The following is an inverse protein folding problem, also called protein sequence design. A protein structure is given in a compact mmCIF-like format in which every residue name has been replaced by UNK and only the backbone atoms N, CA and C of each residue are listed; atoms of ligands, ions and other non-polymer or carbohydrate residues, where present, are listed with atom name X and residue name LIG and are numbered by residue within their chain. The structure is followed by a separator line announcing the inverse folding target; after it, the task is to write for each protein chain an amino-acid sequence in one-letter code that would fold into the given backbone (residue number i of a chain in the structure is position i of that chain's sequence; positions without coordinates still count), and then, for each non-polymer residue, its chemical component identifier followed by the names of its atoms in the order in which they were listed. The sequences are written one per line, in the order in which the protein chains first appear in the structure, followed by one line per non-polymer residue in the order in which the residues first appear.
data_IF_798172896129
#
_entry.id   IF_798172896129
#
_cell.length_a   1.000
_cell.length_b   1.000
_cell.length_c   1.000
_cell.angle_alpha   90.00
_cell.angle_beta   90.00
_cell.angle_gamma   90.00
#
_symmetry.space_group_name_H-M   'P 1'
#
loop_
_entity.id
_entity.type
_entity.pdbx_description
1 polymer ?
#
# COMPACT_ATOMS: atom_id res chain seq x y z
N UNK A 1 1.03 27.80 -2.08
CA UNK A 1 2.81 27.56 -1.66
C UNK A 1 2.71 26.00 -0.87
N UNK A 2 2.82 24.71 -1.98
CA UNK A 2 3.58 24.45 -1.20
C UNK A 2 4.78 24.50 -0.28
N UNK A 3 4.56 24.46 1.08
CA UNK A 3 5.77 24.60 2.17
C UNK A 3 6.92 24.38 1.20
N UNK A 4 8.24 24.91 1.16
CA UNK A 4 9.55 24.77 1.08
C UNK A 4 10.22 23.55 2.15
N UNK A 5 9.78 22.31 1.63
CA UNK A 5 10.21 20.97 2.52
C UNK A 5 11.63 20.61 2.10
N UNK A 6 12.21 20.32 2.66
CA UNK A 6 13.69 19.83 2.23
C UNK A 6 13.00 18.62 0.87
N UNK A 7 14.61 18.03 -0.22
CA UNK A 7 14.04 17.45 -1.21
C UNK A 7 13.59 16.01 -0.16
N UNK A 8 14.31 15.38 0.56
CA UNK A 8 14.60 14.43 1.07
C UNK A 8 12.84 14.46 2.00
N UNK A 9 12.24 15.42 2.84
CA UNK A 9 11.05 15.11 2.97
C UNK A 9 9.77 15.27 1.96
N UNK A 10 10.12 15.93 1.23
CA UNK A 10 9.18 16.15 -0.23
C UNK A 10 9.33 14.34 -0.55
N UNK A 11 9.85 13.52 -0.84
CA UNK A 11 10.06 12.62 -1.25
C UNK A 11 9.49 11.44 -0.10
N UNK A 12 9.67 11.49 1.20
CA UNK A 12 9.21 10.60 1.87
C UNK A 12 7.49 11.23 2.34
N UNK A 13 7.42 11.87 1.85
CA UNK A 13 5.48 12.40 2.15
C UNK A 13 5.21 12.15 0.83
N UNK A 14 6.04 11.94 -0.49
CA UNK A 14 5.20 11.27 -1.94
C UNK A 14 5.34 9.65 -1.69
N UNK A 15 6.41 8.81 -1.05
CA UNK A 15 6.22 7.67 -1.05
C UNK A 15 5.41 7.47 0.20
N UNK A 16 5.02 8.10 1.10
CA UNK A 16 4.01 7.70 2.47
C UNK A 16 2.67 8.09 2.16
N UNK A 17 2.26 8.96 1.40
CA UNK A 17 1.11 9.60 1.40
C UNK A 17 0.49 8.75 -0.40
N UNK A 18 1.61 7.96 -1.42
CA UNK A 18 1.26 7.86 -2.83
C UNK A 18 0.88 6.19 -2.39
N UNK A 19 1.51 5.17 -1.51
CA UNK A 19 1.25 3.90 -1.33
C UNK A 19 0.79 3.40 -0.11
N UNK A 20 -0.14 2.76 -0.27
CA UNK A 20 -1.24 1.93 0.63
C UNK A 20 -0.69 0.39 0.75
N UNK A 21 -1.41 0.28 2.06
CA UNK A 21 -0.73 -1.20 2.92
C UNK A 21 -2.39 -2.49 2.25
N UNK A 22 -2.01 -2.57 0.91
CA UNK A 22 -3.23 -3.04 0.26
C UNK A 22 -3.21 -4.32 0.80
N UNK A 23 -1.77 -5.32 0.85
CA UNK A 23 -1.46 -6.73 1.38
C UNK A 23 -2.04 -7.02 2.67
N UNK A 24 -0.95 -6.45 3.55
CA UNK A 24 -1.36 -6.88 4.82
C UNK A 24 -2.64 -6.27 5.73
N UNK A 25 -3.35 -5.54 5.20
CA UNK A 25 -4.07 -4.54 6.02
C UNK A 25 -5.69 -4.64 5.10
N UNK A 26 -5.19 -4.71 3.56
CA UNK A 26 -6.23 -4.68 2.68
C UNK A 26 -6.55 -6.39 2.71
N UNK A 27 -6.39 -7.44 2.22
CA UNK A 27 -6.87 -8.43 2.04
C UNK A 27 -7.81 -9.15 3.27
N UNK A 28 -6.94 -9.02 4.57
CA UNK A 28 -7.80 -9.51 5.45
C UNK A 28 -9.34 -8.29 5.73
N UNK A 29 -9.48 -7.25 5.48
CA UNK A 29 -10.31 -6.40 5.71
C UNK A 29 -11.31 -6.68 4.48
N UNK A 30 -11.05 -7.16 3.35
CA UNK A 30 -11.79 -6.85 2.06
C UNK A 30 -12.22 -8.41 2.12
N UNK A 31 -11.76 -9.14 2.63
CA UNK A 31 -12.35 -10.70 2.67
C UNK A 31 -13.53 -10.66 4.08
N UNK A 32 -13.19 -9.95 4.71
CA UNK A 32 -14.23 -9.58 6.12
C UNK A 32 -15.30 -8.62 5.70
N UNK A 33 -14.92 -7.77 5.30
CA UNK A 33 -16.18 -6.48 4.39
C UNK A 33 -16.78 -7.21 3.41
N UNK A 34 -16.27 -7.60 2.32
CA UNK A 34 -16.75 -7.78 1.29
C UNK A 34 -16.80 -9.14 0.63
N UNK A 35 -16.03 -10.32 1.23
CA UNK A 35 -15.95 -11.80 1.00
C UNK A 35 -14.92 -12.12 0.29
N UNK A 36 -14.50 -13.24 0.58
CA UNK A 36 -12.77 -13.78 -0.26
C UNK A 36 -13.34 -13.74 -1.85
N UNK A 37 -14.47 -13.89 -2.38
CA UNK A 37 -14.74 -13.59 -3.97
C UNK A 37 -13.96 -12.83 -4.31
N UNK A 38 -14.22 -11.28 -3.48
CA UNK A 38 -13.60 -10.18 -4.25
C UNK A 38 -11.99 -9.97 -3.84
N UNK A 39 -11.03 -10.97 -3.10
CA UNK A 39 -9.62 -10.88 -3.14
C UNK A 39 -9.12 -11.51 -4.31
N UNK A 40 -9.26 -11.46 -5.32
CA UNK A 40 -8.86 -11.58 -6.93
C UNK A 40 -8.41 -10.08 -7.52
N UNK A 41 -9.81 -9.43 -6.91
CA UNK A 41 -9.27 -7.76 -7.26
C UNK A 41 -8.09 -7.41 -6.48
N UNK A 42 -8.20 -7.76 -5.26
CA UNK A 42 -7.45 -6.92 -4.40
C UNK A 42 -6.09 -7.51 -4.78
N UNK A 43 -5.82 -8.73 -5.19
CA UNK A 43 -4.48 -8.91 -5.26
C UNK A 43 -4.03 -8.22 -6.62
N UNK A 44 -4.39 -8.18 -7.49
CA UNK A 44 -4.36 -6.92 -8.76
C UNK A 44 -4.07 -6.10 -8.60
N UNK A 45 -4.70 -5.24 -7.36
CA UNK A 45 -4.48 -4.05 -6.95
C UNK A 45 -2.94 -3.36 -6.16
N UNK A 46 -2.90 -4.82 -5.49
CA UNK A 46 -1.39 -5.12 -4.66
C UNK A 46 -0.73 -5.15 -5.80
N UNK A 47 -0.58 -6.19 -6.68
CA UNK A 47 0.76 -6.03 -8.26
C UNK A 47 0.58 -4.63 -8.51
N UNK A 48 -0.23 -4.13 -9.09
CA UNK A 48 -0.48 -2.93 -9.12
C UNK A 48 -0.11 -1.74 -8.92
N UNK A 49 -0.09 -1.41 -7.57
CA UNK A 49 0.98 -0.80 -6.37
C UNK A 49 2.32 -0.89 -5.99
N UNK A 50 2.73 -2.81 -6.03
CA UNK A 50 4.04 -3.23 -6.18
C UNK A 50 5.12 -2.24 -7.32
N UNK A 51 4.27 -3.16 -8.41
CA UNK A 51 4.58 -2.28 -10.02
C UNK A 51 4.78 -0.89 -9.71
N UNK A 52 4.10 0.01 -9.68
CA UNK A 52 3.88 1.27 -9.31
C UNK A 52 5.32 2.12 -8.07
N UNK A 53 5.14 1.20 -7.24
CA UNK A 53 6.32 1.24 -5.85
C UNK A 53 7.99 1.25 -6.23
N UNK A 54 7.58 -0.41 -7.11
CA UNK A 54 9.34 -0.74 -7.69
C UNK A 54 9.97 0.22 -8.89
N UNK A 55 9.14 1.26 -9.23
CA UNK A 55 9.20 1.97 -10.53
C UNK A 55 9.13 3.28 -10.49
N UNK A 56 8.15 4.17 -9.75
CA UNK A 56 7.79 5.53 -9.86
C UNK A 56 8.35 5.72 -7.99
N UNK A 57 7.92 4.24 -6.98
CA UNK A 57 8.34 4.91 -5.98
C UNK A 57 10.07 5.05 -5.75
N UNK A 58 10.55 4.54 -6.36
CA UNK A 58 12.21 4.12 -6.37
C UNK A 58 12.63 5.37 -6.94
N UNK A 59 12.54 5.88 -7.89
CA UNK A 59 12.89 6.99 -8.56
C UNK A 59 12.51 8.15 -7.74
N UNK A 60 11.33 8.13 -7.03
CA UNK A 60 11.19 9.10 -6.33
C UNK A 60 11.81 9.12 -4.88
N UNK A 61 12.52 8.26 -4.52
CA UNK A 61 13.42 7.61 -3.60
C UNK A 61 14.61 8.24 -3.80
N UNK A 62 15.27 7.63 -4.96
CA UNK A 62 16.21 8.37 -5.45
C UNK A 62 16.53 10.18 -5.40
N UNK A 63 15.46 10.88 -6.03
CA UNK A 63 15.53 11.90 -6.82
C UNK A 63 15.54 12.74 -4.46
N UNK A 64 15.26 12.09 -3.86
CA UNK A 64 15.43 12.54 -2.06
C UNK A 64 16.32 12.24 -1.69
N UNK A 65 17.45 11.10 -2.23
CA UNK A 65 18.27 10.37 -1.59
C UNK A 65 19.71 11.03 -1.96
N UNK A 66 20.05 12.33 -2.60
CA UNK A 66 21.59 12.59 -2.97
C UNK A 66 22.21 11.01 -3.97
N UNK A 67 21.70 10.20 -4.35
CA UNK A 67 22.14 9.36 -5.42
C UNK A 67 21.38 9.89 -6.70
N UNK A 68 21.73 10.14 -8.02
CA UNK A 68 21.65 10.56 -9.02
C UNK A 68 21.65 9.71 -10.10
N UNK A 69 21.75 8.66 -10.24
CA UNK A 69 21.97 7.58 -11.08
C UNK A 69 20.97 5.99 -11.04
N UNK A 70 20.04 6.20 -11.92
CA UNK A 70 18.66 5.64 -11.64
C UNK A 70 19.16 4.42 -12.85
N UNK A 71 20.00 3.43 -12.68
CA UNK A 71 19.78 2.11 -14.08
C UNK A 71 18.33 1.40 -14.28
N UNK A 72 17.95 1.65 -15.44
CA UNK A 72 16.83 0.40 -15.43
C UNK A 72 16.71 -1.12 -15.15
N UNK A 73 18.31 -1.29 -15.39
CA UNK A 73 18.68 -2.73 -14.68
C UNK A 73 18.39 -3.01 -13.53
N UNK A 74 18.44 -1.43 -12.85
CA UNK A 74 18.81 -1.54 -10.78
C UNK A 74 16.97 -1.91 -11.03
N UNK A 75 16.04 -1.06 -11.42
CA UNK A 75 14.73 -1.35 -11.50
C UNK A 75 14.32 -2.44 -11.88
N UNK A 76 14.60 -3.21 -13.04
CA UNK A 76 14.41 -4.75 -13.43
C UNK A 76 14.75 -5.52 -12.85
N UNK A 77 16.07 -5.53 -12.16
CA UNK A 77 16.38 -6.28 -11.43
C UNK A 77 15.86 -6.64 -9.61
N UNK A 78 15.31 -5.40 -9.31
CA UNK A 78 14.04 -4.76 -8.16
C UNK A 78 12.82 -5.78 -8.37
N UNK A 79 12.44 -5.83 -9.20
CA UNK A 79 10.83 -5.95 -9.40
C UNK A 79 11.18 -7.82 -9.94
N UNK A 80 12.33 -8.24 -10.63
CA UNK A 80 12.02 -9.85 -10.62
C UNK A 80 12.72 -10.40 -9.51
N UNK A 81 13.17 -9.59 -8.16
CA UNK A 81 14.08 -10.21 -7.46
C UNK A 81 12.81 -10.20 -6.42
N UNK A 82 11.75 -9.63 -6.33
CA UNK A 82 10.77 -9.34 -5.38
C UNK A 82 9.98 -10.84 -4.84
N UNK A 83 10.28 -11.28 -3.85
CA UNK A 83 9.53 -12.53 -3.50
C UNK A 83 8.13 -12.74 -3.28
N UNK A 84 7.16 -11.73 -3.38
CA UNK A 84 5.59 -11.54 -3.30
C UNK A 84 5.33 -11.90 -4.66
N UNK A 85 5.80 -10.84 -5.73
CA UNK A 85 6.27 -10.49 -7.17
C UNK A 85 6.71 -12.23 -8.02
N UNK A 86 7.83 -13.01 -7.63
CA UNK A 86 8.23 -13.87 -8.27
C UNK A 86 6.94 -14.91 -7.33
N UNK A 87 6.45 -15.26 -6.39
CA UNK A 87 5.61 -16.38 -5.67
C UNK A 87 4.26 -15.91 -6.84
N UNK A 88 3.21 -14.66 -6.94
CA UNK A 88 2.28 -14.70 -7.67
C UNK A 88 2.33 -14.96 -8.77
N UNK A 89 3.90 -14.58 -10.11
CA UNK A 89 3.84 -15.28 -11.48
C UNK A 89 4.31 -16.94 -11.14
N UNK A 90 4.56 -17.28 -10.17
CA UNK A 90 4.91 -18.83 -9.53
C UNK A 90 3.71 -19.53 -10.20
N UNK A 91 2.97 -18.53 -9.14
CA UNK A 91 1.46 -19.63 -8.68
C UNK A 91 0.43 -19.56 -10.36
N UNK A 92 0.67 -18.40 -10.53
CA UNK A 92 -0.40 -18.33 -12.02
C UNK A 92 0.21 -19.11 -12.98
N UNK A 93 1.58 -19.27 -13.22
CA UNK A 93 1.88 -20.49 -13.92
C UNK A 93 2.02 -21.62 -13.45
N UNK A 94 1.92 -21.88 -12.54
CA UNK A 94 1.98 -23.75 -11.92
C UNK A 94 1.04 -24.05 -12.17
N UNK A 95 -0.38 -23.35 -11.72
CA UNK A 95 -1.73 -23.45 -11.96
C UNK A 95 -2.19 -23.91 -13.08
N UNK A 96 -1.86 -22.72 -14.09
CA UNK A 96 -1.95 -23.45 -15.63
C UNK A 96 -1.54 -25.04 -15.97
N UNK A 97 -0.59 -25.33 -15.40
CA UNK A 97 -0.21 -27.05 -15.99
C UNK A 97 -0.41 -27.77 -14.83
N UNK A 98 -0.30 -27.76 -13.67
CA UNK A 98 -0.69 -28.69 -12.61
C UNK A 98 -1.76 -28.77 -11.83
N UNK A 99 -2.38 -30.00 -11.56
CA UNK A 99 -3.31 -29.30 -10.47
C UNK A 99 -3.12 -29.30 -9.22
N UNK A 100 -2.86 -27.85 -7.97
CA UNK A 100 -2.52 -28.17 -6.99
C UNK A 100 -3.91 -28.12 -6.09
N UNK A 101 -4.50 -28.66 -6.01
CA UNK A 101 -5.98 -28.67 -4.82
C UNK A 101 -5.65 -29.66 -4.17
N UNK A 102 -4.81 -30.45 -4.14
CA UNK A 102 -3.90 -31.36 -2.65
C UNK A 102 -2.92 -30.57 -2.05
N UNK A 103 -2.53 -29.34 -2.62
CA UNK A 103 -1.99 -28.35 -1.53
C UNK A 103 -2.68 -27.34 -1.05
N UNK A 104 -3.68 -27.27 -1.40
CA UNK A 104 -4.31 -26.68 -0.89
C UNK A 104 -4.61 -26.05 0.36
N UNK A 105 -4.95 -27.31 1.27
CA UNK A 105 -5.31 -27.52 2.54
C UNK A 105 -3.53 -26.46 3.73
N UNK A 106 -2.53 -26.41 3.04
CA UNK A 106 -1.53 -26.30 3.24
C UNK A 106 -0.99 -24.82 3.12
N UNK A 107 -2.21 -24.38 1.67
CA UNK A 107 -1.26 -22.49 1.47
C UNK A 107 -2.62 -22.49 2.21
N UNK A 108 -3.84 -22.31 2.49
CA UNK A 108 -4.87 -22.02 3.29
C UNK A 108 -4.41 -22.04 4.25
N UNK A 109 -3.62 -23.04 5.08
CA UNK A 109 -2.88 -22.47 6.69
C UNK A 109 -1.86 -21.40 6.62
N UNK A 110 -0.96 -21.67 5.59
CA UNK A 110 0.08 -20.36 5.49
C UNK A 110 -0.41 -19.29 5.46
N UNK A 111 -1.75 -18.69 4.41
CA UNK A 111 -1.82 -18.07 4.36
C UNK A 111 -2.95 -16.77 5.53
N UNK A 112 -3.77 -18.10 5.84
CA UNK A 112 -3.89 -17.10 7.95
C UNK A 112 -3.01 -16.79 8.26
N UNK A 113 -1.99 -17.40 8.08
CA UNK A 113 -0.78 -16.71 9.39
C UNK A 113 -0.48 -15.90 8.98
N UNK A 114 -0.94 -14.99 8.09
CA UNK A 114 -0.67 -13.55 6.99
C UNK A 114 -0.68 -12.39 7.76
N UNK A 115 -1.78 -12.14 8.02
CA UNK A 115 -2.43 -11.25 8.69
C UNK A 115 -2.31 -11.22 9.78
N UNK A 116 -2.32 -12.19 11.19
CA UNK A 116 -1.90 -12.03 12.38
C UNK A 116 -0.17 -11.42 12.46
N UNK A 117 0.30 -12.00 11.92
CA UNK A 117 2.13 -12.04 12.17
C UNK A 117 2.51 -10.36 11.48
N UNK A 118 1.18 -10.16 10.38
CA UNK A 118 1.69 -8.82 9.59
C UNK A 118 1.18 -7.79 10.82
N UNK A 119 0.17 -7.90 11.34
CA UNK A 119 -0.36 -6.67 12.16
C UNK A 119 0.19 -6.61 13.68
N UNK A 120 1.11 -8.04 14.05
CA UNK A 120 1.45 -7.95 15.33
C UNK A 120 3.10 -7.46 14.77
N UNK A 121 3.62 -7.68 13.91
CA UNK A 121 5.22 -7.03 13.04
C UNK A 121 4.71 -5.31 13.06
N UNK A 122 3.67 -5.05 12.42
CA UNK A 122 3.26 -3.25 12.56
C UNK A 122 3.10 -3.12 13.87
N UNK A 123 2.30 -3.39 14.57
CA UNK A 123 2.27 -3.14 16.16
C UNK A 123 3.85 -2.55 16.93
N UNK A 124 4.49 -3.79 16.68
CA UNK A 124 5.99 -3.45 17.34
C UNK A 124 6.80 -2.82 16.62
N UNK A 125 6.47 -2.02 15.35
CA UNK A 125 7.20 -0.88 14.68
C UNK A 125 6.27 0.62 15.08
N UNK A 126 5.43 0.92 15.77
CA UNK A 126 4.49 1.91 16.36
C UNK A 126 5.35 2.89 17.17
N UNK A 127 5.98 3.69 16.41
CA UNK A 127 7.13 4.74 17.35
C UNK A 127 6.38 5.76 17.32
N UNK A 128 6.08 6.77 18.33
CA UNK A 128 5.30 8.19 18.38
C UNK A 128 6.22 8.94 18.93
N UNK A 129 7.48 9.16 19.38
CA UNK A 129 7.80 10.07 19.75
C UNK A 129 8.56 11.47 18.99
N UNK A 130 7.63 12.59 19.32
CA UNK A 130 8.14 13.91 18.74
C UNK A 130 6.97 13.83 17.34
N UNK A 131 5.99 13.38 17.63
CA UNK A 131 5.16 13.69 16.61
C UNK A 131 4.73 15.27 16.06
N UNK A 132 4.59 15.71 17.19
CA UNK A 132 4.20 17.29 17.03
C UNK A 132 4.96 17.89 16.51
N UNK A 133 6.06 18.02 16.31
CA UNK A 133 7.27 18.46 15.68
C UNK A 133 6.63 18.26 13.85
N UNK A 134 5.95 17.24 13.66
CA UNK A 134 5.95 16.82 12.59
C UNK A 134 4.23 16.65 11.88
N UNK A 135 3.46 17.17 12.70
CA UNK A 135 2.17 17.57 12.31
C UNK A 135 1.75 17.98 11.15
N UNK A 136 2.41 19.28 10.74
CA UNK A 136 1.82 19.40 9.36
C UNK A 136 2.15 19.02 8.29
N UNK A 137 3.27 17.98 8.24
CA UNK A 137 3.84 17.22 7.55
C UNK A 137 2.82 15.33 7.62
N UNK A 138 2.56 15.28 8.69
CA UNK A 138 1.80 14.07 9.03
C UNK A 138 0.10 14.26 8.45
N UNK A 139 -0.26 15.51 8.76
CA UNK A 139 -1.89 15.74 8.62
C UNK A 139 -1.69 16.16 7.67
N UNK A 140 -0.80 16.81 6.02
CA UNK A 140 -0.89 16.51 4.97
C UNK A 140 -1.18 15.14 4.09
N UNK A 141 -0.09 14.75 4.82
CA UNK A 141 -0.03 12.97 4.41
C UNK A 141 -1.24 12.35 4.65
N UNK A 142 -1.79 12.50 5.42
CA UNK A 142 -3.36 12.16 6.01
C UNK A 142 -4.60 11.86 4.79
N UNK A 143 -4.44 13.58 4.91
CA UNK A 143 -6.00 14.01 4.16
C UNK A 143 -5.25 13.48 2.44
N UNK A 144 -4.39 13.63 1.95
CA UNK A 144 -3.92 12.82 0.99
C UNK A 144 -4.11 11.46 0.82
N UNK A 145 -3.60 10.84 1.89
CA UNK A 145 -3.38 9.23 1.64
C UNK A 145 -5.00 8.72 2.19
N UNK A 146 -5.23 9.15 3.07
CA UNK A 146 -6.56 8.56 3.38
C UNK A 146 -8.29 9.36 2.90
N UNK A 147 -8.25 10.55 2.33
CA UNK A 147 -9.48 11.26 2.05
C UNK A 147 -9.44 10.84 0.02
N UNK A 148 -8.35 12.58 0.12
CA UNK A 148 -8.39 12.62 -1.65
C UNK A 148 -7.29 11.58 -2.39
N UNK A 149 -6.79 10.82 -2.13
CA UNK A 149 -6.75 9.25 -3.12
C UNK A 149 -7.96 8.68 -3.35
N UNK A 150 -8.96 8.20 -2.42
CA UNK A 150 -9.60 7.47 -2.18
C UNK A 150 -10.92 7.96 -3.37
N UNK A 151 -11.41 8.91 -3.21
CA UNK A 151 -12.03 10.01 -3.64
C UNK A 151 -11.64 10.19 -4.95
N UNK A 152 -10.31 10.75 -5.31
CA UNK A 152 -10.01 10.74 -6.70
C UNK A 152 -10.03 9.11 -7.81
N UNK A 153 -9.50 8.12 -6.66
CA UNK A 153 -10.37 6.59 -7.93
C UNK A 153 -11.98 6.41 -7.75
N UNK A 154 -12.45 6.99 -6.91
CA UNK A 154 -13.66 7.09 -7.12
C UNK A 154 -14.60 7.54 -7.95
N UNK A 155 -14.00 8.79 -7.77
CA UNK A 155 -14.42 9.90 -9.05
C UNK A 155 -14.14 9.26 -10.55
N UNK A 156 -12.73 8.40 -10.85
CA UNK A 156 -11.95 8.22 -12.12
C UNK A 156 -13.06 6.70 -12.10
N UNK A 157 -13.18 6.22 -11.31
CA UNK A 157 -13.98 4.32 -11.33
C UNK A 157 -15.53 4.96 -12.12
N UNK A 158 -16.35 5.95 -10.97
CA UNK A 158 -17.83 6.91 -11.87
C UNK A 158 -17.87 7.36 -13.22
N UNK A 159 -16.68 7.87 -13.58
CA UNK A 159 -16.47 8.49 -15.05
C UNK A 159 -16.51 7.32 -16.15
N UNK A 160 -15.44 6.58 -15.90
CA UNK A 160 -15.33 5.60 -16.62
C UNK A 160 -16.13 4.69 -16.98
N UNK A 161 -17.20 4.29 -15.73
CA UNK A 161 -18.14 3.14 -16.15
C UNK A 161 -17.66 2.04 -15.63
N UNK A 162 -16.51 1.98 -14.95
CA UNK A 162 -16.02 0.73 -13.89
C UNK A 162 -17.35 -0.31 -13.70
N UNK A 163 -17.09 -1.62 -13.41
CA UNK A 163 -17.92 -2.19 -12.47
C UNK A 163 -17.87 -2.31 -11.74
N UNK A 164 -19.13 -1.67 -10.64
CA UNK A 164 -19.46 -1.87 -9.47
C UNK A 164 -18.44 -2.38 -8.51
N UNK A 165 -18.04 -3.73 -8.77
CA UNK A 165 -17.63 -4.49 -7.56
C UNK A 165 -15.57 -4.02 -7.74
N UNK A 166 -15.76 -3.40 -9.26
CA UNK A 166 -14.09 -3.17 -9.26
C UNK A 166 -13.55 -1.88 -8.56
N UNK A 167 -14.83 -1.13 -8.96
CA UNK A 167 -15.10 0.14 -8.10
C UNK A 167 -14.38 0.23 -6.54
N UNK A 168 -15.63 -0.51 -5.81
CA UNK A 168 -16.05 -0.32 -4.13
C UNK A 168 -14.23 -1.70 -4.14
N UNK A 169 -14.13 -2.34 -4.57
CA UNK A 169 -12.77 -3.00 -3.69
C UNK A 169 -11.46 -1.88 -4.26
N UNK A 170 -11.29 -1.25 -5.77
CA UNK A 170 -10.39 -0.62 -5.70
C UNK A 170 -10.04 0.43 -4.89
N UNK A 171 -11.30 1.30 -4.55
CA UNK A 171 -11.24 2.54 -3.74
C UNK A 171 -11.07 2.12 -2.78
N UNK A 172 -11.49 0.98 -1.87
CA UNK A 172 -11.54 0.52 -0.81
C UNK A 172 -10.10 -0.08 -0.21
N UNK A 173 -9.12 -0.94 -1.34
CA UNK A 173 -7.50 -0.80 -1.02
C UNK A 173 -7.13 0.56 -1.25
N UNK A 174 -7.43 1.48 -2.61
CA UNK A 174 -6.88 2.94 -1.98
C UNK A 174 -6.92 3.83 -0.46
N UNK A 175 -7.96 3.36 0.22
CA UNK A 175 -7.95 3.87 1.46
C UNK A 175 -7.43 3.31 2.55
N UNK A 176 -6.64 2.07 2.27
CA UNK A 176 -5.48 1.43 3.18
C UNK A 176 -4.87 2.69 3.80
N UNK A 177 -4.41 2.25 4.99
CA UNK A 177 -3.14 3.02 5.35
C UNK A 177 -1.59 3.03 4.61
N UNK A 178 -0.95 3.83 5.38
CA UNK A 178 0.47 3.98 4.28
C UNK A 178 1.07 2.42 4.29
N UNK A 179 1.35 2.02 3.20
CA UNK A 179 2.21 0.83 3.35
C UNK A 179 3.61 0.74 3.84
N UNK A 180 3.64 -0.05 4.94
CA UNK A 180 4.76 -0.53 5.69
C UNK A 180 6.62 -0.70 4.77
N UNK A 181 6.23 -0.77 3.59
CA UNK A 181 7.43 -1.14 3.05
C UNK A 181 8.21 0.22 2.62
N UNK A 182 7.42 0.99 2.60
CA UNK A 182 7.82 2.73 2.60
C UNK A 182 8.81 3.07 3.75
N UNK A 183 8.70 2.47 4.91
CA UNK A 183 10.05 2.89 5.81
C UNK A 183 11.00 2.20 5.43
N UNK A 184 11.22 0.90 4.93
CA UNK A 184 12.07 -0.01 4.28
C UNK A 184 13.16 0.95 3.08
N UNK A 185 11.92 1.25 1.95
CA UNK A 185 12.96 2.49 1.15
C UNK A 185 13.26 3.60 1.54
N UNK A 186 12.53 4.29 2.19
CA UNK A 186 13.33 5.27 3.05
C UNK A 186 14.46 5.33 3.91
N UNK A 187 14.99 4.51 4.43
CA UNK A 187 16.23 4.02 5.40
C UNK A 187 16.98 3.65 4.21
N UNK A 188 16.52 2.78 2.97
CA UNK A 188 17.72 2.24 2.10
C UNK A 188 18.00 3.20 1.87
N UNK A 189 17.45 4.80 0.82
CA UNK A 189 17.42 6.10 0.46
C UNK A 189 18.26 6.94 1.25
N UNK A 190 17.97 6.69 2.38
CA UNK A 190 18.75 7.33 3.51
C UNK A 190 17.70 8.55 3.38
N UNK A 191 16.55 8.72 3.40
CA UNK A 191 14.92 9.81 3.22
C UNK A 191 15.07 9.68 5.11
N UNK A 192 13.52 10.55 5.27
CA UNK A 192 13.21 10.79 6.50
C UNK A 192 12.59 9.75 7.00
N UNK A 193 13.33 8.57 7.70
CA UNK A 193 12.74 7.32 8.16
C UNK A 193 11.76 7.65 9.35
N UNK A 194 11.99 8.67 10.12
CA UNK A 194 11.57 9.11 11.33
C UNK A 194 10.12 9.77 10.59
N UNK A 195 9.81 10.13 9.82
CA UNK A 195 8.50 10.79 9.37
C UNK A 195 7.55 9.54 8.75
N UNK A 196 8.43 9.27 8.16
CA UNK A 196 7.80 7.76 7.31
C UNK A 196 7.13 6.78 8.25
N UNK A 197 7.92 6.57 9.66
CA UNK A 197 7.33 5.11 10.67
C UNK A 197 6.48 6.61 11.76
N UNK A 198 6.59 7.48 11.70
CA UNK A 198 4.91 8.45 12.41
C UNK A 198 3.89 8.53 11.48
N UNK A 199 4.35 8.40 9.97
CA UNK A 199 3.32 8.63 9.13
C UNK A 199 2.28 7.27 9.27
N UNK A 200 3.26 5.65 9.19
CA UNK A 200 2.87 4.83 9.29
C UNK A 200 1.87 4.68 10.22
N UNK A 201 2.05 4.88 11.30
CA UNK A 201 1.77 4.27 12.46
C UNK A 201 0.17 5.26 13.19
N UNK A 202 0.50 6.55 13.06
CA UNK A 202 -0.91 7.40 12.61
C UNK A 202 -2.07 6.97 11.69
N UNK A 203 -1.43 6.35 10.46
CA UNK A 203 -2.48 6.16 9.64
C UNK A 203 -3.18 5.13 10.01
N UNK A 204 -2.43 3.98 10.37
CA UNK A 204 -3.58 3.06 10.67
C UNK A 204 -4.34 3.54 11.49
N UNK A 205 -4.14 3.81 12.79
CA UNK A 205 -5.08 4.85 13.80
C UNK A 205 -6.17 5.47 12.87
N UNK A 206 -5.54 5.86 12.49
CA UNK A 206 -7.17 7.01 11.66
C UNK A 206 -7.52 6.14 10.71
N UNK A 207 -6.79 5.60 10.18
CA UNK A 207 -7.06 4.61 8.63
C UNK A 207 -8.40 3.75 9.34
N UNK A 208 -8.57 2.93 10.37
CA UNK A 208 -9.52 2.26 10.53
C UNK A 208 -10.77 3.15 10.93
N UNK A 209 -10.84 4.16 11.41
CA UNK A 209 -11.94 4.93 11.06
C UNK A 209 -12.35 5.81 9.80
N UNK A 210 -11.18 5.93 9.21
CA UNK A 210 -11.76 6.83 7.43
C UNK A 210 -12.19 5.37 6.53
N UNK A 211 -11.76 4.42 6.89
CA UNK A 211 -12.05 3.11 6.01
C UNK A 211 -13.63 2.64 6.86
N UNK A 212 -13.94 2.71 7.83
CA UNK A 212 -15.44 2.42 8.12
C UNK A 212 -16.23 3.66 7.59
N UNK A 213 -15.64 5.20 7.05
CA UNK A 213 -16.52 5.47 6.13
C UNK A 213 -16.65 5.61 5.20
N UNK A 214 -15.46 5.32 4.11
CA UNK A 214 -15.58 4.50 2.88
C UNK A 214 -16.49 3.84 2.97
N UNK A 215 -16.34 2.54 3.82
CA UNK A 215 -17.02 1.33 3.30
C UNK A 215 -18.42 1.89 3.23
N UNK A 216 -19.07 2.97 4.40
CA UNK A 216 -20.66 3.59 4.40
C UNK A 216 -20.79 4.38 2.73
N UNK A 217 -19.67 5.04 2.35
CA UNK A 217 -19.97 5.90 1.31
C UNK A 217 -19.80 4.82 0.01
N UNK A 218 -19.47 3.76 -0.19
CA UNK A 218 -19.10 2.93 -1.07
C UNK A 218 -20.57 1.82 -1.14
N UNK A 219 -21.00 1.63 0.00
CA UNK A 219 -22.78 0.73 -0.05
C UNK A 219 -23.67 2.20 -0.26
N UNK A 220 -23.21 3.21 0.01
CA UNK A 220 -24.31 4.26 -0.26
C UNK A 220 -24.60 4.80 -1.91
N UNK A 221 -22.97 4.54 -2.19
CA UNK A 221 -23.21 4.97 -3.86
C UNK A 221 -23.35 4.09 -4.63
N UNK A 222 -23.31 2.81 -4.52
CA UNK A 222 -23.76 1.75 -5.10
C UNK A 222 -24.62 0.45 -4.54
#
# INVERSE_FOLDING_TARGET
KLKNYSNRSTSTLQLASGYSNTSFIGFPLISASYGEEYLSIAIICDQAMFLTLSTLGIITALKGGNNNTISAKFLLKRLFTFPPFIGCITALVLSSFIDLSSAEPLFNKLSGTVAPLALFSIGLQLKFNGWKKLMNQISMSMVYKLLIGPALILVLGLVLGLKESLVKITVFESAMPTLVMSSVIAEQFKLNTKLTNMIIGISIIVGFFTLGIWYKVLEWCF
#
